data_IF_269781621974
#
_entry.id   IF_269781621974
#
_cell.length_a   1.000
_cell.length_b   1.000
_cell.length_c   1.000
_cell.angle_alpha   90.00
_cell.angle_beta   90.00
_cell.angle_gamma   90.00
#
_symmetry.space_group_name_H-M   'P 1'
#
loop_
_entity.id
_entity.type
_entity.pdbx_description
1 polymer ?
#
# COMPACT_ATOMS: atom_id res chain seq x y z
N UNK A 1 13.42 -21.69 -5.78
CA UNK A 1 12.75 -20.79 -5.65
C UNK A 1 13.19 -20.35 -4.37
N UNK A 2 13.38 -19.48 -4.74
CA UNK A 2 14.03 -18.38 -3.46
C UNK A 2 12.97 -17.78 -2.88
N UNK A 3 12.43 -18.41 -1.77
CA UNK A 3 10.93 -17.72 -1.04
C UNK A 3 12.36 -15.93 -0.10
N UNK A 4 11.70 -15.12 -0.70
CA UNK A 4 12.16 -14.00 -0.16
C UNK A 4 11.40 -14.33 0.95
N UNK A 5 12.41 -14.14 2.21
CA UNK A 5 11.60 -13.92 3.62
C UNK A 5 10.82 -12.36 3.71
N UNK A 6 9.54 -12.86 3.62
CA UNK A 6 8.76 -11.19 3.51
C UNK A 6 8.70 -11.00 4.99
N UNK A 7 9.79 -9.99 5.20
CA UNK A 7 9.48 -8.92 6.44
C UNK A 7 7.86 -8.92 6.48
N UNK A 8 7.19 -9.51 7.87
CA UNK A 8 6.05 -9.53 7.87
C UNK A 8 5.58 -8.25 8.53
N UNK A 9 5.63 -6.96 7.94
CA UNK A 9 4.62 -5.78 8.07
C UNK A 9 3.54 -6.14 8.91
N UNK A 10 3.27 -5.40 10.23
CA UNK A 10 2.33 -5.49 11.06
C UNK A 10 0.38 -4.93 10.23
N UNK A 11 -0.31 -5.21 10.12
CA UNK A 11 -1.46 -4.64 9.56
C UNK A 11 -1.78 -3.47 9.60
N UNK A 12 -1.46 -2.99 10.97
CA UNK A 12 -1.83 -1.71 11.52
C UNK A 12 -0.48 -0.65 10.96
N UNK A 13 0.67 -1.44 10.70
CA UNK A 13 1.70 -0.35 10.37
C UNK A 13 1.44 0.06 8.71
N UNK A 14 1.66 -1.08 8.35
CA UNK A 14 1.26 -0.70 6.63
C UNK A 14 -0.16 -0.52 6.62
N UNK A 15 -1.14 0.03 7.07
CA UNK A 15 -1.86 1.11 7.25
C UNK A 15 -1.80 2.71 7.95
N UNK A 16 -0.79 2.69 8.90
CA UNK A 16 0.27 4.04 8.94
C UNK A 16 0.66 4.52 8.01
N UNK A 17 1.36 3.76 7.24
CA UNK A 17 2.20 4.05 6.36
C UNK A 17 1.37 4.47 5.16
N UNK A 18 0.21 3.92 4.52
CA UNK A 18 -0.54 4.47 3.61
C UNK A 18 -1.37 5.53 4.09
N UNK A 19 -1.97 5.49 5.33
CA UNK A 19 -2.39 7.21 5.70
C UNK A 19 -1.58 8.08 5.49
N UNK A 20 -0.23 7.98 5.68
CA UNK A 20 0.49 9.47 5.90
C UNK A 20 0.85 9.34 4.49
N UNK A 21 0.83 8.54 3.71
CA UNK A 21 0.94 8.68 2.03
C UNK A 21 -0.09 9.24 1.05
N UNK A 22 -1.55 9.02 2.04
CA UNK A 22 -2.87 9.56 1.34
C UNK A 22 -2.79 10.80 1.93
N UNK A 23 -2.58 11.19 3.37
CA UNK A 23 -2.72 12.27 3.91
C UNK A 23 -1.42 13.81 4.14
N UNK A 24 -0.42 12.83 3.23
CA UNK A 24 0.56 13.85 3.25
C UNK A 24 0.77 13.56 1.70
N UNK A 25 0.91 15.23 1.12
CA UNK A 25 1.41 15.51 -0.18
C UNK A 25 2.25 14.95 -0.43
N UNK A 26 3.46 14.17 0.26
CA UNK A 26 4.96 13.47 0.16
C UNK A 26 4.93 12.81 -1.02
N UNK A 27 5.87 12.44 -1.76
CA UNK A 27 6.89 11.12 -2.35
C UNK A 27 6.56 10.17 -2.15
N UNK A 28 6.50 8.98 -2.51
CA UNK A 28 6.72 7.67 -1.82
C UNK A 28 8.11 7.37 -1.87
N UNK A 29 9.52 7.84 -1.56
CA UNK A 29 10.45 7.91 -1.54
C UNK A 29 10.57 8.88 -0.02
N UNK A 30 10.07 9.68 -0.09
CA UNK A 30 9.95 10.79 1.50
C UNK A 30 9.34 9.77 2.33
N UNK A 31 7.98 8.84 2.55
CA UNK A 31 7.36 8.04 2.99
C UNK A 31 8.25 6.93 3.41
N UNK A 32 8.62 6.15 2.47
CA UNK A 32 10.00 4.90 2.41
C UNK A 32 10.89 5.69 3.15
N UNK A 33 12.06 6.90 3.25
CA UNK A 33 12.57 7.14 4.20
C UNK A 33 12.39 7.99 5.19
N UNK A 34 11.22 8.01 5.98
CA UNK A 34 10.14 8.55 7.18
C UNK A 34 10.11 7.20 7.69
N UNK A 35 9.57 6.11 7.41
CA UNK A 35 9.20 5.09 8.04
C UNK A 35 10.43 3.85 8.04
N UNK A 36 11.40 4.07 7.56
CA UNK A 36 12.32 3.36 6.80
C UNK A 36 12.00 1.69 6.30
N UNK A 37 11.16 2.21 5.18
CA UNK A 37 10.83 0.85 4.40
C UNK A 37 11.57 0.94 2.83
N UNK A 38 11.64 0.12 2.46
CA UNK A 38 12.11 -0.14 0.65
C UNK A 38 10.46 0.74 0.45
N UNK A 39 11.42 1.86 -0.85
CA UNK A 39 10.21 2.47 -1.71
C UNK A 39 9.19 1.28 -2.60
N UNK A 40 10.08 0.51 -3.24
CA UNK A 40 9.46 -0.58 -3.69
C UNK A 40 8.52 -1.69 -2.81
N UNK A 41 8.71 -1.87 -1.55
CA UNK A 41 7.49 -2.00 -0.44
C UNK A 41 6.24 -1.02 -0.44
N UNK A 42 6.59 0.30 -0.25
CA UNK A 42 5.47 0.91 -0.16
C UNK A 42 4.64 1.18 -1.76
N UNK A 43 5.35 1.24 -2.83
CA UNK A 43 4.71 1.32 -3.94
C UNK A 43 3.60 -0.17 -4.06
N UNK A 44 4.38 -1.07 -3.86
CA UNK A 44 3.32 -2.38 -3.33
C UNK A 44 2.10 -2.48 -3.08
N UNK A 45 2.51 -1.79 -1.29
CA UNK A 45 1.37 -1.51 -0.78
C UNK A 45 0.28 -0.54 -1.29
N UNK A 46 0.59 0.91 -2.24
CA UNK A 46 -0.63 1.33 -2.69
C UNK A 46 -0.67 0.71 -3.80
N UNK A 47 -0.09 0.13 -4.85
CA UNK A 47 -0.83 -0.47 -5.91
C UNK A 47 -1.84 -2.11 -5.42
N UNK A 48 -1.15 -2.99 -4.49
CA UNK A 48 -2.48 -3.22 -3.51
C UNK A 48 -3.92 -3.09 -3.36
N UNK A 49 -3.83 -1.64 -2.84
CA UNK A 49 -4.68 -1.07 -2.34
C UNK A 49 -6.18 -0.59 -3.37
N UNK A 50 -5.16 -0.14 -4.50
CA UNK A 50 -5.65 0.42 -5.18
C UNK A 50 -6.76 -0.50 -6.42
N UNK A 51 -5.93 -1.69 -6.47
CA UNK A 51 -6.35 -3.28 -6.56
C UNK A 51 -7.68 -3.46 -6.33
N UNK A 52 -7.48 -3.72 -4.84
CA UNK A 52 -8.32 -4.12 -3.94
C UNK A 52 -10.00 -2.58 -4.04
N UNK A 53 -9.56 -1.48 -4.13
CA UNK A 53 -10.85 -0.91 -4.31
C UNK A 53 -11.31 -0.46 -5.60
N UNK A 54 -10.49 -0.68 -6.29
CA UNK A 54 -11.27 -1.05 -8.10
C UNK A 54 -11.70 -2.43 -8.42
N UNK A 55 -11.35 -3.20 -7.30
CA UNK A 55 -12.81 -4.56 -7.47
C UNK A 55 -14.19 -4.23 -6.53
N UNK A 56 -13.96 -3.36 -6.10
CA UNK A 56 -15.25 -3.19 -4.95
C UNK A 56 -16.32 -1.92 -5.94
N UNK A 57 -15.27 -1.27 -6.39
CA UNK A 57 -15.85 -0.05 -7.93
C UNK A 57 -17.05 -0.68 -8.70
N UNK A 58 -16.47 -2.26 -9.40
CA UNK A 58 -16.95 -2.96 -10.40
C UNK A 58 -18.37 -4.12 -9.64
N UNK A 59 -18.33 -4.06 -8.53
CA UNK A 59 -18.98 -4.77 -7.85
C UNK A 59 -20.45 -4.19 -7.83
N UNK A 60 -20.35 -3.28 -7.68
CA UNK A 60 -21.25 -2.07 -7.57
C UNK A 60 -22.43 -1.36 -8.98
N UNK A 61 -21.43 -1.55 -9.95
CA UNK A 61 -21.82 -0.97 -11.37
C UNK A 61 -22.84 -2.38 -12.07
N UNK A 62 -23.06 -3.19 -11.29
CA UNK A 62 -23.64 -4.50 -12.22
C UNK A 62 -24.11 -4.95 -11.42
N UNK A 63 -25.64 -4.26 -10.52
CA UNK A 63 -26.41 -4.25 -10.14
C UNK A 63 -27.68 -3.43 -9.67
N UNK A 64 -27.73 -2.46 -11.40
CA UNK A 64 -28.59 -1.62 -11.06
C UNK A 64 -29.24 -1.56 -12.68
#
# INVERSE_FOLDING_TARGET
MVRRERKFYSKEFRERVLTAYYHSNESLAMIAHRFQVKQDTVSSWVYRKISSSNQENTITLEAS
#
